data_IF_257205864981
#
_entry.id   IF_257205864981
#
_cell.length_a   1.000
_cell.length_b   1.000
_cell.length_c   1.000
_cell.angle_alpha   90.00
_cell.angle_beta   90.00
_cell.angle_gamma   90.00
#
_symmetry.space_group_name_H-M   'P 1'
#
loop_
_entity.id
_entity.type
_entity.pdbx_description
1 polymer ?
#
# COMPACT_ATOMS: atom_id res chain seq x y z
N UNK A 1 -1.90 8.01 -4.79
CA UNK A 1 -1.39 7.78 -6.60
C UNK A 1 -0.65 8.67 -6.94
N UNK A 2 -0.05 8.39 -8.24
CA UNK A 2 0.85 9.04 -8.90
C UNK A 2 0.06 10.29 -9.29
N UNK A 3 -1.20 10.72 -9.87
CA UNK A 3 -2.05 12.05 -10.42
C UNK A 3 -2.00 13.30 -9.23
N UNK A 4 -2.90 11.81 -7.87
CA UNK A 4 -3.35 12.89 -6.93
C UNK A 4 -1.74 13.47 -6.04
N UNK A 5 -0.67 12.87 -6.01
CA UNK A 5 0.67 13.65 -6.03
C UNK A 5 0.76 14.98 -6.74
N UNK A 6 0.64 14.42 -8.42
CA UNK A 6 1.36 15.52 -9.24
C UNK A 6 0.18 16.69 -9.38
N UNK A 7 -1.30 16.68 -8.88
CA UNK A 7 -2.03 17.22 -8.42
C UNK A 7 -1.62 18.25 -7.37
N UNK A 8 -0.97 17.88 -6.17
CA UNK A 8 -0.40 18.38 -5.35
C UNK A 8 0.83 19.52 -5.30
N UNK A 9 1.43 19.38 -6.51
CA UNK A 9 2.88 19.55 -7.16
C UNK A 9 3.63 19.10 -6.81
N UNK A 10 4.16 17.88 -6.44
CA UNK A 10 4.66 17.01 -5.26
C UNK A 10 4.80 15.45 -6.29
N UNK A 11 6.50 14.66 -5.96
CA UNK A 11 6.50 13.62 -6.75
C UNK A 11 6.46 12.58 -5.80
N UNK A 12 5.29 11.41 -6.14
CA UNK A 12 5.16 10.58 -5.18
C UNK A 12 3.68 9.60 -5.55
N UNK A 13 3.13 8.99 -4.95
CA UNK A 13 1.75 7.69 -4.78
C UNK A 13 2.13 7.20 -5.90
N UNK A 14 3.63 6.53 -6.10
CA UNK A 14 3.97 5.30 -7.25
C UNK A 14 5.10 4.85 -6.24
N UNK A 15 4.83 3.05 -6.43
CA UNK A 15 6.10 2.48 -6.09
C UNK A 15 6.66 2.32 -6.77
N UNK A 16 8.10 2.96 -6.24
CA UNK A 16 9.28 2.71 -6.72
C UNK A 16 10.51 3.28 -5.95
N UNK A 17 11.61 2.49 -6.01
CA UNK A 17 12.56 2.80 -4.79
C UNK A 17 12.71 4.61 -5.06
N UNK A 18 13.10 5.20 -3.80
CA UNK A 18 13.36 6.78 -3.61
C UNK A 18 12.32 7.03 -2.97
N UNK A 19 10.97 6.67 -3.15
CA UNK A 19 9.65 7.19 -2.80
C UNK A 19 9.37 6.51 -1.84
N UNK A 20 8.78 7.52 -0.89
CA UNK A 20 7.76 7.64 0.50
C UNK A 20 7.10 6.21 0.42
N UNK A 21 6.86 5.25 1.56
CA UNK A 21 6.42 3.82 1.40
C UNK A 21 4.93 4.43 2.15
N UNK A 22 4.63 4.88 1.13
CA UNK A 22 2.81 5.02 1.38
C UNK A 22 2.27 4.14 0.71
N UNK A 23 1.35 3.24 1.25
CA UNK A 23 1.20 1.70 0.67
C UNK A 23 0.00 1.12 1.53
N UNK A 24 -1.29 0.66 0.46
CA UNK A 24 -2.46 -0.04 1.20
C UNK A 24 -1.98 -1.26 0.65
N UNK A 25 -2.21 -2.26 1.48
CA UNK A 25 -2.38 -3.96 1.38
C UNK A 25 -3.82 -4.02 1.34
N UNK A 26 -4.85 -4.65 0.12
CA UNK A 26 -6.29 -4.86 -0.19
C UNK A 26 -6.43 -6.25 0.33
N UNK A 27 -7.20 -6.73 0.54
CA UNK A 27 -7.97 -8.02 0.28
C UNK A 27 -9.32 -7.75 -1.08
N UNK A 28 -8.56 -8.11 -2.08
CA UNK A 28 -8.95 -7.92 -3.46
C UNK A 28 -8.83 -7.36 -4.35
N UNK A 29 -9.07 -7.40 -5.69
CA UNK A 29 -8.77 -6.52 -6.82
C UNK A 29 -9.56 -5.36 -7.32
N UNK A 30 -8.92 -4.12 -6.89
CA UNK A 30 -9.50 -2.79 -7.15
C UNK A 30 -9.67 -2.66 -8.59
N UNK A 31 -8.78 -3.00 -9.72
CA UNK A 31 -8.99 -3.10 -11.05
C UNK A 31 -10.04 -3.46 -11.45
N UNK A 32 -10.66 -4.80 -10.81
CA UNK A 32 -12.04 -5.43 -11.35
C UNK A 32 -13.46 -5.28 -10.43
N UNK A 33 -13.19 -4.48 -9.14
CA UNK A 33 -14.26 -3.84 -8.44
C UNK A 33 -14.01 -3.11 -7.47
N UNK A 34 -14.39 -1.79 -7.90
CA UNK A 34 -13.59 -0.64 -7.03
C UNK A 34 -14.17 -0.48 -5.86
N UNK A 35 -15.65 -1.07 -5.99
CA UNK A 35 -16.08 -0.59 -4.53
C UNK A 35 -15.51 -1.07 -3.16
N UNK A 36 -14.32 -2.74 -3.21
CA UNK A 36 -13.91 -3.09 -2.23
C UNK A 36 -13.06 -1.68 -1.28
N UNK A 37 -12.68 -1.05 -1.89
CA UNK A 37 -11.69 0.23 -1.08
C UNK A 37 -12.95 0.97 -0.24
N UNK A 38 -14.17 1.19 -0.50
CA UNK A 38 -15.11 1.89 0.52
C UNK A 38 -15.22 0.93 1.62
N UNK A 39 -15.38 -0.13 1.90
CA UNK A 39 -15.34 -0.72 2.77
C UNK A 39 -13.87 -0.97 4.03
N UNK A 40 -13.58 -0.41 4.77
CA UNK A 40 -12.18 -0.27 5.46
C UNK A 40 -11.61 -2.07 6.18
N UNK A 41 -12.58 -2.99 5.78
CA UNK A 41 -12.64 -4.20 6.67
C UNK A 41 -11.31 -5.05 5.39
N UNK A 42 -11.79 -4.65 4.25
CA UNK A 42 -10.81 -4.97 3.26
C UNK A 42 -9.36 -4.24 3.29
N UNK A 43 -8.74 -3.72 3.92
CA UNK A 43 -8.14 -2.78 4.54
C UNK A 43 -6.68 -3.72 4.96
N UNK A 44 -6.18 -4.32 4.97
CA UNK A 44 -5.41 -5.16 5.78
C UNK A 44 -4.53 -4.76 6.60
N UNK A 45 -3.59 -4.10 5.25
CA UNK A 45 -2.47 -2.82 5.66
C UNK A 45 -2.45 -1.47 5.70
N UNK A 46 -2.67 -0.59 5.76
CA UNK A 46 -2.66 1.00 5.45
C UNK A 46 -0.87 1.18 6.12
N UNK A 47 -0.06 1.50 5.30
CA UNK A 47 1.42 2.37 5.80
C UNK A 47 1.58 3.31 5.20
N UNK A 48 1.92 4.39 5.93
CA UNK A 48 1.66 5.95 5.71
C UNK A 48 3.64 6.24 5.79
N UNK A 49 4.11 7.24 5.05
CA UNK A 49 5.82 7.43 5.75
C UNK A 49 6.73 6.11 6.02
N UNK A 50 6.20 4.80 5.80
CA UNK A 50 7.09 3.63 6.04
C UNK A 50 6.80 2.93 7.54
N UNK A 51 5.73 3.87 8.27
CA UNK A 51 4.93 3.43 9.73
C UNK A 51 3.39 2.77 9.25
N UNK A 52 3.41 1.37 9.90
CA UNK A 52 2.19 1.32 9.96
C UNK A 52 1.17 1.81 10.80
N UNK A 53 -0.33 2.37 10.03
CA UNK A 53 -1.28 2.89 10.70
C UNK A 53 -2.29 1.81 11.17
N UNK A 54 -2.24 0.99 10.52
CA UNK A 54 -2.98 -0.30 10.69
C UNK A 54 -2.17 -1.60 10.12
N UNK A 55 -1.97 -2.58 10.62
CA UNK A 55 -1.34 -3.87 9.84
C UNK A 55 -2.21 -5.27 11.07
N UNK A 56 -3.18 -5.74 10.16
CA UNK A 56 -3.99 -7.15 10.61
C UNK A 56 -3.24 -8.51 10.32
N UNK A 57 -1.78 -8.15 9.18
CA UNK A 57 -0.91 -9.35 8.97
C UNK A 57 -0.19 -9.85 10.14
N UNK A 58 -0.37 -11.83 10.60
CA UNK A 58 0.56 -11.89 11.39
C UNK A 58 2.00 -12.33 10.94
N UNK A 59 3.35 -11.59 11.19
CA UNK A 59 4.33 -11.93 10.64
C UNK A 59 4.86 -13.54 10.49
N UNK A 60 4.92 -13.64 9.10
CA UNK A 60 5.21 -14.64 8.94
C UNK A 60 6.74 -15.59 9.25
N UNK A 61 6.90 -16.60 10.22
CA UNK A 61 8.24 -17.10 10.31
C UNK A 61 9.61 -16.73 8.67
N UNK A 62 8.71 -17.29 8.10
CA UNK A 62 9.40 -17.32 6.98
C UNK A 62 10.12 -16.54 6.05
N UNK A 63 11.30 -16.17 6.61
CA UNK A 63 12.60 -15.44 5.74
C UNK A 63 12.35 -15.92 4.15
N UNK A 64 11.88 -14.58 3.40
CA UNK A 64 11.55 -14.67 2.42
C UNK A 64 13.28 -14.20 1.64
N UNK A 65 13.76 -15.76 0.96
CA UNK A 65 15.24 -15.86 0.22
C UNK A 65 15.27 -14.76 -0.17
N UNK A 66 16.20 -14.07 -0.22
CA UNK A 66 16.94 -12.58 -0.78
C UNK A 66 16.87 -13.24 -2.17
N UNK A 67 16.10 -13.02 -2.72
CA UNK A 67 16.33 -12.82 -4.43
C UNK A 67 17.53 -12.10 -5.16
N UNK A 68 18.76 -13.22 -5.85
CA UNK A 68 19.93 -12.53 -5.84
C UNK A 68 19.78 -11.97 -7.02
#
# INVERSE_FOLDING_TARGET
TKNGYELLGQDGGIIRAGKLADLLVVNGNPAKDITILQDRSNLDVVMKGGEFVTCQLTPSKIRVQKAA
#
